data_IF_908326026119
#
_entry.id   IF_908326026119
#
_cell.length_a   1.000
_cell.length_b   1.000
_cell.length_c   1.000
_cell.angle_alpha   90.00
_cell.angle_beta   90.00
_cell.angle_gamma   90.00
#
_symmetry.space_group_name_H-M   'P 1'
#
loop_
_entity.id
_entity.type
_entity.pdbx_description
1 polymer ?
#
# COMPACT_ATOMS: atom_id res chain seq x y z
N UNK A 1 -22.68 -4.18 -18.11
CA UNK A 1 -22.12 -3.91 -17.08
C UNK A 1 -20.30 -4.50 -17.97
N UNK A 2 -20.09 -3.47 -18.25
CA UNK A 2 -18.47 -3.84 -18.83
C UNK A 2 -17.32 -2.85 -18.71
N UNK A 3 -17.97 -1.16 -18.75
CA UNK A 3 -17.08 -0.46 -18.36
C UNK A 3 -16.66 0.05 -17.21
N UNK A 4 -17.57 -0.24 -16.19
CA UNK A 4 -17.16 -0.26 -14.33
C UNK A 4 -16.24 -0.58 -13.95
N UNK A 5 -15.90 -2.33 -14.53
CA UNK A 5 -15.28 -3.86 -14.17
C UNK A 5 -14.06 -3.03 -15.13
N UNK A 6 -13.74 -2.83 -15.74
CA UNK A 6 -12.37 -1.93 -16.68
C UNK A 6 -11.80 -1.01 -16.04
N UNK A 7 -12.82 0.16 -16.02
CA UNK A 7 -11.96 0.91 -15.17
C UNK A 7 -12.02 1.21 -13.95
N UNK A 8 -12.73 -0.35 -12.96
CA UNK A 8 -12.02 -0.46 -11.66
C UNK A 8 -10.81 -1.83 -11.32
N UNK A 9 -10.88 -2.25 -12.82
CA UNK A 9 -9.58 -3.71 -13.52
C UNK A 9 -8.40 -2.70 -13.06
N UNK A 10 -8.47 -1.35 -13.95
CA UNK A 10 -7.38 -0.40 -13.67
C UNK A 10 -6.45 0.04 -12.70
N UNK A 11 -7.91 0.37 -11.77
CA UNK A 11 -7.44 0.65 -10.32
C UNK A 11 -6.87 -0.34 -9.51
N UNK A 12 -7.12 -1.35 -9.99
CA UNK A 12 -6.76 -2.47 -8.99
C UNK A 12 -5.47 -3.18 -9.24
N UNK A 13 -4.91 -3.51 -10.25
CA UNK A 13 -4.18 -3.52 -10.94
C UNK A 13 -3.06 -2.00 -10.94
N UNK A 14 -3.31 -1.22 -10.54
CA UNK A 14 -2.68 -0.10 -9.98
C UNK A 14 -2.36 -0.13 -8.76
N UNK A 15 -2.66 -0.37 -8.17
CA UNK A 15 -2.60 -1.00 -6.48
C UNK A 15 -1.93 -2.19 -6.45
N UNK A 16 -2.10 -2.97 -7.27
CA UNK A 16 -0.87 -4.11 -7.19
C UNK A 16 -1.68 -5.16 -6.39
N UNK A 17 -2.83 -5.25 -6.69
CA UNK A 17 -3.82 -6.53 -6.24
C UNK A 17 -4.53 -7.06 -6.97
N UNK A 18 -4.88 -8.67 -7.22
CA UNK A 18 -5.37 -9.28 -8.17
C UNK A 18 -6.79 -8.80 -7.92
N UNK A 19 -7.45 -8.22 -6.76
CA UNK A 19 -8.82 -8.60 -6.52
C UNK A 19 -9.74 -6.95 -6.30
N UNK A 20 -10.91 -6.89 -7.19
CA UNK A 20 -11.70 -5.67 -7.22
C UNK A 20 -11.99 -5.23 -5.36
N UNK A 21 -11.51 -4.39 -4.77
CA UNK A 21 -12.24 -3.78 -3.55
C UNK A 21 -13.10 -2.94 -3.95
N UNK A 22 -14.36 -2.57 -2.78
CA UNK A 22 -15.33 -1.72 -3.28
C UNK A 22 -14.62 -0.01 -3.28
N UNK A 23 -13.23 0.32 -2.73
CA UNK A 23 -12.42 1.36 -3.38
C UNK A 23 -12.59 1.50 -4.50
N UNK A 24 -11.79 0.05 -5.37
CA UNK A 24 -11.53 0.54 -6.96
C UNK A 24 -12.65 0.66 -7.55
N UNK A 25 -13.63 0.22 -7.07
CA UNK A 25 -15.39 0.72 -7.99
C UNK A 25 -15.88 2.11 -7.47
N UNK A 26 -15.40 2.06 -6.60
CA UNK A 26 -15.50 3.79 -5.97
C UNK A 26 -14.77 4.95 -6.61
N UNK A 27 -13.74 4.74 -7.12
CA UNK A 27 -12.45 5.74 -7.56
C UNK A 27 -12.73 5.18 -9.28
N UNK A 28 -13.28 4.62 -9.77
CA UNK A 28 -13.78 4.45 -10.91
C UNK A 28 -14.87 4.90 -11.18
N UNK A 29 -15.90 4.60 -10.93
CA UNK A 29 -16.99 6.13 -10.67
C UNK A 29 -16.72 7.29 -10.45
N UNK A 30 -15.88 7.75 -9.32
CA UNK A 30 -15.89 9.16 -8.96
C UNK A 30 -14.40 10.01 -10.18
N UNK A 31 -14.28 9.27 -11.02
CA UNK A 31 -12.99 9.24 -11.49
C UNK A 31 -13.41 9.49 -13.32
N UNK A 32 -14.35 9.18 -13.41
CA UNK A 32 -14.78 9.32 -14.73
C UNK A 32 -16.17 10.05 -14.56
N UNK A 33 -16.28 11.28 -15.38
CA UNK A 33 -17.07 12.05 -16.16
C UNK A 33 -18.68 11.69 -15.93
N UNK A 34 -18.64 10.68 -16.96
CA UNK A 34 -20.02 10.08 -17.50
C UNK A 34 -21.00 9.34 -15.83
N UNK A 35 -19.85 8.60 -15.92
CA UNK A 35 -20.16 7.52 -14.69
C UNK A 35 -20.74 8.71 -13.37
N UNK A 36 -19.70 9.36 -12.72
CA UNK A 36 -19.78 10.41 -12.04
C UNK A 36 -21.33 11.07 -11.87
N UNK A 37 -21.73 11.39 -13.29
CA UNK A 37 -23.20 12.39 -13.98
C UNK A 37 -24.28 11.55 -13.57
N UNK A 38 -24.20 10.38 -14.14
CA UNK A 38 -25.22 9.28 -14.16
C UNK A 38 -25.52 8.51 -12.71
N UNK A 39 -24.81 8.92 -11.79
CA UNK A 39 -25.46 8.55 -10.13
C UNK A 39 -25.69 9.90 -9.68
N UNK A 40 -26.59 10.03 -8.88
CA UNK A 40 -26.71 11.01 -7.65
C UNK A 40 -25.34 11.76 -7.22
N UNK A 41 -25.16 12.59 -6.65
CA UNK A 41 -23.82 13.14 -6.23
C UNK A 41 -23.79 12.29 -4.74
N UNK A 42 -24.78 12.29 -4.00
CA UNK A 42 -24.80 11.42 -3.00
C UNK A 42 -24.77 9.99 -2.68
N UNK A 43 -24.65 9.10 -3.58
CA UNK A 43 -24.16 8.14 -4.28
C UNK A 43 -23.11 7.56 -3.36
N UNK A 44 -23.12 6.59 -2.29
CA UNK A 44 -22.17 5.88 -1.81
C UNK A 44 -21.94 4.86 -1.68
N UNK A 45 -20.77 4.05 -2.41
CA UNK A 45 -20.74 2.64 -2.16
C UNK A 45 -20.08 1.87 -0.67
N UNK A 46 -20.60 1.48 0.00
CA UNK A 46 -20.43 0.76 1.14
C UNK A 46 -18.83 0.34 1.18
N UNK A 47 -17.90 0.55 2.20
CA UNK A 47 -17.38 0.57 1.96
C UNK A 47 -16.11 1.21 1.26
N UNK A 48 -16.69 1.57 0.35
CA UNK A 48 -15.67 2.38 -0.57
C UNK A 48 -14.70 3.80 -0.33
N UNK A 49 -15.21 4.04 0.66
CA UNK A 49 -14.64 5.40 0.65
C UNK A 49 -15.09 6.88 0.02
N UNK A 50 -13.94 8.24 0.13
CA UNK A 50 -14.13 9.08 -1.08
C UNK A 50 -13.09 9.29 -1.60
N UNK A 51 -12.53 10.15 -2.79
CA UNK A 51 -11.70 10.49 -3.86
C UNK A 51 -10.84 11.79 -2.56
N UNK A 52 -9.27 11.48 -2.59
CA UNK A 52 -8.45 11.85 -1.77
C UNK A 52 -8.68 13.48 -2.61
N UNK A 53 -9.01 14.58 -1.33
CA UNK A 53 -8.89 15.72 -1.81
C UNK A 53 -8.83 16.70 -0.38
N UNK A 54 -7.79 17.15 -0.01
CA UNK A 54 -7.07 18.20 0.78
C UNK A 54 -7.59 19.45 0.10
N UNK A 55 -8.16 20.49 0.68
CA UNK A 55 -8.31 21.93 0.71
C UNK A 55 -6.59 22.82 0.93
N UNK A 56 -6.57 23.69 -0.31
CA UNK A 56 -5.56 24.45 0.31
C UNK A 56 -4.89 24.70 1.27
N UNK A 57 -6.11 25.36 2.41
CA UNK A 57 -5.93 26.20 3.26
C UNK A 57 -5.46 25.31 4.11
N UNK A 58 -5.73 23.70 4.16
CA UNK A 58 -5.46 23.22 5.21
C UNK A 58 -3.65 22.41 4.90
N UNK A 59 -3.25 23.12 3.83
CA UNK A 59 -2.02 22.66 3.78
C UNK A 59 -1.04 23.34 4.36
N UNK A 60 0.06 22.69 5.37
CA UNK A 60 0.92 23.21 5.63
C UNK A 60 2.32 24.18 5.02
N UNK A 61 2.17 25.21 4.86
CA UNK A 61 3.15 26.09 4.10
C UNK A 61 4.78 25.31 4.03
N UNK A 62 4.85 24.62 2.87
CA UNK A 62 5.98 24.19 2.56
C UNK A 62 7.12 24.75 2.11
N UNK A 63 8.62 25.22 2.96
CA UNK A 63 9.33 25.75 2.38
C UNK A 63 9.78 25.07 0.61
N UNK A 64 9.91 26.89 -0.07
CA UNK A 64 10.40 25.79 -1.86
C UNK A 64 11.53 25.39 -1.67
N UNK A 65 11.38 23.48 -1.85
CA UNK A 65 12.09 22.66 -2.08
C UNK A 65 12.67 23.07 -3.77
N UNK A 66 14.42 23.39 -4.30
CA UNK A 66 14.93 23.87 -5.11
C UNK A 66 14.57 22.48 -6.51
N UNK A 67 14.02 23.26 -7.72
CA UNK A 67 13.74 22.29 -8.48
C UNK A 67 14.82 21.05 -8.80
N UNK A 68 14.61 20.29 -8.80
CA UNK A 68 15.02 18.62 -8.99
C UNK A 68 14.92 18.67 -10.34
N UNK A 69 16.15 18.48 -11.29
CA UNK A 69 16.03 18.22 -13.28
C UNK A 69 15.94 17.18 -12.90
N UNK A 70 15.04 16.13 -13.59
CA UNK A 70 15.03 14.90 -13.96
C UNK A 70 15.68 14.97 -15.24
N UNK A 71 16.42 14.01 -15.22
CA UNK A 71 17.23 13.60 -16.86
C UNK A 71 16.27 13.27 -17.91
N UNK A 72 16.14 13.76 -19.38
CA UNK A 72 15.45 13.41 -20.28
C UNK A 72 15.82 11.86 -20.63
N UNK A 73 15.79 11.20 -20.51
CA UNK A 73 15.91 9.90 -21.20
C UNK A 73 15.38 10.05 -23.03
N UNK A 74 16.07 10.26 -24.05
CA UNK A 74 15.59 10.52 -25.31
C UNK A 74 15.84 8.65 -25.35
N UNK A 75 14.55 8.24 -26.57
CA UNK A 75 14.33 7.54 -26.58
C UNK A 75 15.08 6.89 -27.76
N UNK A 76 15.77 5.62 -27.66
CA UNK A 76 16.58 4.83 -27.98
C UNK A 76 16.07 3.63 -28.38
N UNK A 77 14.92 3.16 -29.52
CA UNK A 77 14.60 1.96 -29.97
C UNK A 77 15.76 1.12 -29.97
N UNK A 78 15.82 0.35 -28.99
CA UNK A 78 16.82 -0.89 -29.05
C UNK A 78 16.55 -2.12 -29.15
N UNK A 79 15.65 -2.61 -30.38
CA UNK A 79 15.44 -4.11 -30.30
C UNK A 79 15.96 -4.98 -30.68
N UNK A 80 16.47 -5.76 -29.30
CA UNK A 80 17.79 -6.69 -29.06
C UNK A 80 16.73 -7.74 -28.43
N UNK A 81 16.61 -8.19 -29.24
CA UNK A 81 15.76 -10.11 -28.85
C UNK A 81 16.85 -11.03 -28.29
N UNK A 82 17.54 -10.91 -27.26
CA UNK A 82 18.44 -11.49 -26.40
C UNK A 82 17.43 -12.78 -25.33
N UNK A 83 17.22 -13.91 -26.14
CA UNK A 83 17.32 -15.23 -25.73
C UNK A 83 17.60 -15.20 -23.95
N UNK A 84 17.09 -14.88 -23.14
CA UNK A 84 17.77 -15.11 -21.95
C UNK A 84 17.57 -16.50 -21.37
N UNK A 85 18.35 -17.26 -21.40
CA UNK A 85 18.53 -19.10 -21.00
C UNK A 85 18.63 -18.68 -19.90
N UNK A 86 17.59 -19.43 -18.60
CA UNK A 86 18.03 -20.50 -17.61
C UNK A 86 18.84 -20.52 -17.09
N UNK A 87 19.39 -19.60 -15.44
CA UNK A 87 20.16 -19.75 -14.51
C UNK A 87 19.21 -20.00 -12.91
N UNK A 88 19.20 -21.19 -12.56
CA UNK A 88 18.20 -21.42 -10.93
C UNK A 88 19.41 -20.49 -9.94
N UNK A 89 19.14 -19.43 -9.56
CA UNK A 89 20.03 -18.04 -8.85
C UNK A 89 19.81 -19.90 -7.52
N UNK A 90 21.01 -20.18 -7.19
CA UNK A 90 21.64 -21.16 -6.19
C UNK A 90 21.69 -20.39 -4.92
N UNK A 91 20.66 -20.40 -3.73
CA UNK A 91 20.85 -19.87 -2.45
C UNK A 91 22.08 -20.42 -1.85
N UNK A 92 23.56 -20.09 -1.91
CA UNK A 92 24.37 -20.66 -0.85
C UNK A 92 23.47 -20.09 0.59
N UNK A 93 23.05 -20.93 1.61
CA UNK A 93 22.80 -21.38 2.67
C UNK A 93 24.27 -20.95 3.56
N UNK A 94 24.65 -20.19 3.80
CA UNK A 94 25.81 -20.36 4.60
C UNK A 94 25.15 -20.88 6.30
N UNK A 95 25.15 -22.29 6.52
CA UNK A 95 24.87 -22.85 7.48
C UNK A 95 25.98 -22.62 8.84
N UNK A 96 25.99 -21.41 9.36
CA UNK A 96 27.12 -21.46 10.57
C UNK A 96 26.32 -22.37 11.76
N UNK A 97 26.77 -23.16 11.78
CA UNK A 97 27.22 -24.40 13.06
C UNK A 97 26.87 -23.53 14.40
N UNK A 98 25.60 -24.10 15.05
CA UNK A 98 25.37 -24.75 16.70
C UNK A 98 26.13 -23.52 17.61
N UNK A 99 25.78 -22.89 18.75
CA UNK A 99 26.09 -22.75 19.89
C UNK A 99 24.89 -22.03 20.96
N UNK A 100 24.39 -22.69 21.68
CA UNK A 100 23.75 -22.53 23.12
C UNK A 100 21.95 -22.01 23.20
N UNK A 101 21.41 -22.58 23.53
CA UNK A 101 19.84 -21.52 24.04
C UNK A 101 19.79 -21.68 25.94
N UNK A 102 20.24 -20.41 25.72
CA UNK A 102 20.28 -20.13 27.60
C UNK A 102 20.67 -18.54 27.44
N UNK A 103 19.62 -17.89 27.63
CA UNK A 103 19.40 -16.33 28.02
C UNK A 103 18.37 -15.79 27.83
N UNK A 104 17.15 -16.13 28.59
CA UNK A 104 15.85 -15.97 28.54
C UNK A 104 16.09 -15.11 29.70
N UNK A 105 16.83 -13.34 29.24
CA UNK A 105 16.06 -12.41 30.10
C UNK A 105 14.42 -12.45 30.26
N UNK A 106 13.80 -12.19 31.76
CA UNK A 106 12.62 -12.16 31.70
C UNK A 106 12.71 -10.79 31.23
N UNK A 107 12.18 -9.98 30.63
CA UNK A 107 11.19 -8.92 30.35
C UNK A 107 10.80 -8.30 31.58
N UNK A 108 11.64 -7.11 32.05
CA UNK A 108 10.96 -6.64 33.20
C UNK A 108 9.58 -6.01 33.02
N UNK A 109 8.50 -6.22 33.52
CA UNK A 109 7.30 -5.36 33.05
C UNK A 109 7.34 -3.97 33.79
N UNK A 110 7.18 -3.35 33.40
CA UNK A 110 7.09 -1.83 33.80
C UNK A 110 6.27 -1.42 34.82
N UNK A 111 6.67 -0.39 35.47
CA UNK A 111 5.92 -0.45 36.92
C UNK A 111 4.03 -0.60 36.84
N UNK A 112 3.82 0.22 35.59
CA UNK A 112 2.40 0.59 35.56
C UNK A 112 1.48 -0.58 34.94
N UNK A 113 2.14 -2.38 34.86
CA UNK A 113 1.68 -3.27 34.50
C UNK A 113 1.54 -4.60 35.40
N UNK A 114 2.07 -4.00 36.78
CA UNK A 114 2.13 -4.49 38.51
C UNK A 114 1.41 -3.95 39.11
N UNK A 115 0.87 -2.91 39.09
CA UNK A 115 -0.93 -2.65 39.95
C UNK A 115 -1.39 -3.60 39.16
N UNK A 116 -1.66 -3.47 38.18
CA UNK A 116 -3.34 -4.90 37.69
C UNK A 116 -3.28 -5.43 38.43
N UNK A 117 -2.10 -6.59 38.40
CA UNK A 117 -2.34 -7.98 38.82
C UNK A 117 -2.71 -8.48 40.17
N UNK A 118 -2.36 -7.48 41.09
CA UNK A 118 -1.85 -7.46 42.49
C UNK A 118 -3.59 -7.06 43.05
N UNK A 119 -4.63 -6.65 42.32
CA UNK A 119 -5.79 -6.07 43.09
C UNK A 119 -6.81 -7.28 43.13
N UNK A 120 -7.01 -8.30 43.00
CA UNK A 120 -7.73 -9.64 43.24
C UNK A 120 -7.04 -10.29 44.18
N UNK A 121 -7.33 -10.78 45.32
CA UNK A 121 -7.43 -11.97 46.21
C UNK A 121 -8.98 -12.06 46.28
N UNK A 122 -8.98 -13.45 45.50
CA UNK A 122 -10.20 -14.21 46.25
C UNK A 122 -11.46 -13.67 46.09
N UNK A 123 -12.58 -13.79 45.01
CA UNK A 123 -13.62 -14.21 44.74
C UNK A 123 -13.65 -14.98 44.00
#
# INVERSE_FOLDING_TARGET
>A
MAEIIELAGERTKNGKRKRLNPRDISLAIKGDIELNRLFPPWTVIREGGVVPHIHEQLLFKRPKRAPEVSPSTDDEDDDSDDDFEQHPRSYHIDLHQSQDPEQSQPVLASPSTRAILEAHPDR
#
